data_IF_489532830948
#
_entry.id   IF_489532830948
#
_cell.length_a   1.000
_cell.length_b   1.000
_cell.length_c   1.000
_cell.angle_alpha   90.00
_cell.angle_beta   90.00
_cell.angle_gamma   90.00
#
_symmetry.space_group_name_H-M   'P 1'
#
loop_
_entity.id
_entity.type
_entity.pdbx_description
1 polymer ?
#
# COMPACT_ATOMS: atom_id res chain seq x y z
N UNK A 1 -0.56 5.09 -6.98
CA UNK A 1 -1.95 3.81 -7.38
C UNK A 1 -1.66 2.75 -7.73
N UNK A 2 -2.17 1.71 -7.26
CA UNK A 2 -1.75 0.61 -8.10
C UNK A 2 -2.95 -0.29 -7.35
N UNK A 3 -3.32 -0.89 -9.50
CA UNK A 3 -4.69 -1.14 -9.28
C UNK A 3 -4.48 -2.89 -8.58
N UNK A 4 -5.43 -3.32 -7.64
CA UNK A 4 -5.71 -4.64 -6.95
C UNK A 4 -6.52 -5.44 -8.17
N UNK A 5 -7.75 -5.25 -7.80
CA UNK A 5 -8.57 -5.76 -9.15
C UNK A 5 -9.68 -4.66 -9.66
N UNK A 6 -10.30 -5.15 -9.78
CA UNK A 6 -11.61 -4.74 -10.75
C UNK A 6 -12.27 -3.17 -10.24
N UNK A 7 -12.71 -3.58 -8.68
CA UNK A 7 -13.01 -2.79 -7.89
C UNK A 7 -12.17 -2.12 -6.59
N UNK A 8 -10.79 -2.38 -6.62
CA UNK A 8 -10.16 -2.02 -5.33
C UNK A 8 -8.57 -1.47 -5.57
N UNK A 9 -8.30 -0.46 -5.62
CA UNK A 9 -6.37 0.36 -5.72
C UNK A 9 -6.15 0.11 -4.58
N UNK A 10 -5.10 -0.12 -4.31
CA UNK A 10 -4.38 0.67 -3.50
C UNK A 10 -3.67 1.94 -3.48
N UNK A 11 -3.52 2.97 -2.76
CA UNK A 11 -3.17 4.66 -2.43
C UNK A 11 -2.48 4.51 -2.05
N UNK A 12 -0.92 4.62 -2.20
CA UNK A 12 0.31 4.85 -0.83
C UNK A 12 0.40 6.54 -0.96
N UNK A 13 0.06 7.38 -0.06
CA UNK A 13 0.13 8.97 -0.02
C UNK A 13 0.32 8.98 1.67
N UNK A 14 1.17 10.85 1.05
CA UNK A 14 1.47 10.98 2.92
C UNK A 14 0.02 11.69 3.41
N UNK A 15 0.45 11.62 4.43
CA UNK A 15 -1.22 12.15 5.57
C UNK A 15 -0.32 12.85 6.94
N UNK A 16 -0.96 13.53 7.60
CA UNK A 16 -0.86 14.34 8.66
C UNK A 16 -1.66 14.30 9.58
N UNK A 17 -1.37 14.10 11.50
CA UNK A 17 -1.88 14.32 12.33
C UNK A 17 -1.05 14.80 13.28
N UNK A 18 -1.93 15.89 13.83
CA UNK A 18 -1.02 16.67 15.10
C UNK A 18 0.08 17.09 14.43
N UNK A 19 0.23 17.48 13.18
CA UNK A 19 2.24 17.76 13.07
C UNK A 19 2.74 16.51 13.22
N UNK A 20 2.18 15.86 12.79
CA UNK A 20 3.52 14.43 12.72
C UNK A 20 2.80 14.43 11.03
N UNK A 21 3.97 13.65 10.08
CA UNK A 21 3.55 13.07 8.65
C UNK A 21 3.31 11.37 8.82
N UNK A 22 2.65 11.18 7.88
CA UNK A 22 2.61 9.49 7.97
C UNK A 22 2.76 9.36 6.54
N UNK A 23 3.50 7.81 6.75
CA UNK A 23 2.80 7.07 4.68
C UNK A 23 1.57 6.16 5.13
N UNK A 24 0.59 6.48 4.39
CA UNK A 24 -0.84 5.45 4.54
C UNK A 24 -0.75 4.68 3.16
N UNK A 25 -0.64 3.50 3.62
CA UNK A 25 -1.02 2.30 2.60
C UNK A 25 -2.37 1.88 2.90
N UNK A 26 -3.44 2.34 1.79
CA UNK A 26 -4.92 1.98 2.30
C UNK A 26 -5.41 1.55 0.91
N UNK A 27 -6.67 0.51 1.40
CA UNK A 27 -7.26 -0.15 -0.10
C UNK A 27 -8.51 1.76 -0.42
N UNK A 28 -8.79 1.66 -1.56
CA UNK A 28 -10.07 2.46 -2.03
C UNK A 28 -10.50 1.04 -2.12
N UNK A 29 -12.26 1.70 -2.88
CA UNK A 29 -13.22 0.36 -3.47
C UNK A 29 -13.99 1.61 -4.19
N UNK A 30 -14.10 1.15 -5.49
CA UNK A 30 -15.28 2.14 -6.56
C UNK A 30 -16.61 1.70 -5.99
N UNK A 31 -17.08 3.18 -5.30
CA UNK A 31 -18.41 2.89 -5.21
C UNK A 31 -19.49 4.18 -6.81
N UNK A 32 -19.71 3.69 -7.36
CA UNK A 32 -20.57 4.47 -8.36
C UNK A 32 -19.40 4.94 -9.00
N UNK A 33 -18.39 4.60 -9.35
CA UNK A 33 -17.52 5.62 -10.09
C UNK A 33 -17.17 6.78 -8.90
N UNK A 34 -16.95 6.58 -7.57
CA UNK A 34 -16.11 7.46 -6.99
C UNK A 34 -15.45 6.50 -5.82
N UNK A 35 -14.16 6.36 -6.03
CA UNK A 35 -13.36 5.64 -4.98
C UNK A 35 -13.43 6.13 -3.73
N UNK A 36 -13.76 5.77 -2.95
CA UNK A 36 -13.96 5.48 -1.04
C UNK A 36 -12.58 4.82 -0.58
N UNK A 37 -12.47 5.18 0.23
CA UNK A 37 -11.15 5.01 1.33
C UNK A 37 -12.02 3.31 2.26
N UNK A 38 -10.87 2.48 2.84
CA UNK A 38 -11.99 1.45 3.16
C UNK A 38 -10.90 1.43 4.76
N UNK A 39 -11.46 0.49 6.00
CA UNK A 39 -10.08 0.60 6.81
C UNK A 39 -9.05 -0.73 6.40
N UNK A 40 -8.95 -0.77 5.45
CA UNK A 40 -8.10 -1.86 5.26
C UNK A 40 -6.82 -0.93 4.77
N UNK A 41 -5.80 -0.68 5.64
CA UNK A 41 -5.25 0.06 5.50
C UNK A 41 -3.89 0.16 6.89
N UNK A 42 -3.13 0.54 6.62
CA UNK A 42 -1.83 0.77 7.47
C UNK A 42 -1.05 2.32 7.17
N UNK A 43 -0.53 3.09 8.28
CA UNK A 43 -0.20 4.48 8.54
C UNK A 43 1.05 3.62 9.41
N UNK A 44 2.24 4.12 8.78
CA UNK A 44 4.03 4.38 9.22
C UNK A 44 4.31 5.97 8.96
N UNK A 45 5.21 5.82 10.17
CA UNK A 45 6.30 6.76 10.00
C UNK A 45 6.96 6.75 8.89
N UNK A 46 7.75 7.83 8.51
CA UNK A 46 8.94 7.56 7.31
C UNK A 46 10.01 6.66 7.70
N UNK A 47 10.03 7.05 9.17
CA UNK A 47 11.61 5.46 9.32
C UNK A 47 11.07 4.22 9.15
N UNK A 48 9.59 3.95 9.84
CA UNK A 48 9.14 2.80 10.02
C UNK A 48 8.51 2.69 8.34
N UNK A 49 7.89 3.36 7.65
CA UNK A 49 7.80 2.94 6.32
C UNK A 49 9.23 2.69 5.15
N UNK A 50 10.06 2.78 5.33
CA UNK A 50 11.33 2.73 5.27
C UNK A 50 11.70 1.36 5.40
N UNK A 51 12.02 0.85 6.52
CA UNK A 51 11.74 -0.43 7.08
C UNK A 51 11.16 -1.73 6.53
N UNK A 52 9.69 -0.95 6.22
CA UNK A 52 8.59 -1.64 5.86
C UNK A 52 9.07 -2.23 3.89
N UNK A 53 9.49 -1.31 3.45
CA UNK A 53 9.96 -1.46 2.36
C UNK A 53 11.30 -2.39 2.04
N UNK A 54 12.00 -1.88 2.50
CA UNK A 54 13.46 -3.47 2.76
C UNK A 54 12.53 -4.72 3.12
N UNK A 55 12.17 -4.79 3.95
CA UNK A 55 11.32 -5.66 4.27
C UNK A 55 10.60 -6.63 3.28
N UNK A 56 9.94 -5.63 2.41
CA UNK A 56 9.05 -6.40 1.21
C UNK A 56 9.76 -6.60 -0.02
N UNK A 57 11.25 -5.81 -0.27
CA UNK A 57 11.95 -6.38 -0.95
C UNK A 57 12.60 -8.13 -0.63
N UNK A 58 13.09 -7.95 0.65
CA UNK A 58 13.92 -9.09 1.04
C UNK A 58 12.57 -10.24 0.85
N UNK A 59 11.69 -10.11 1.55
CA UNK A 59 10.74 -11.43 1.45
C UNK A 59 10.15 -11.50 0.18
N UNK A 60 10.39 -10.71 -0.49
CA UNK A 60 10.27 -10.74 -2.57
C UNK A 60 11.15 -11.69 -3.12
N UNK A 61 12.44 -11.12 -2.80
CA UNK A 61 13.38 -11.94 -2.84
C UNK A 61 13.76 -13.49 -2.72
N UNK A 62 13.84 -13.59 -1.37
CA UNK A 62 13.43 -15.10 -0.57
C UNK A 62 12.91 -15.85 -1.48
N UNK A 63 11.37 -15.15 -1.90
CA UNK A 63 10.35 -15.85 -2.20
C UNK A 63 10.73 -16.49 -4.08
N UNK A 64 11.29 -15.87 -4.34
CA UNK A 64 11.46 -16.34 -5.65
C UNK A 64 10.35 -15.86 -6.84
N UNK A 65 9.73 -14.52 -6.21
CA UNK A 65 8.63 -14.31 -6.80
C UNK A 65 8.07 -13.67 -8.14
N UNK A 66 9.00 -14.08 -9.14
CA UNK A 66 9.47 -13.87 -10.18
C UNK A 66 8.87 -15.46 -11.07
N UNK A 67 8.92 -16.00 -10.11
CA UNK A 67 7.90 -17.76 -11.00
C UNK A 67 6.58 -17.39 -11.02
N UNK A 68 5.97 -16.47 -9.56
CA UNK A 68 4.59 -16.20 -9.45
C UNK A 68 3.90 -15.54 -10.60
N UNK A 69 4.94 -14.69 -11.48
CA UNK A 69 4.57 -13.66 -12.34
C UNK A 69 4.55 -13.67 -13.76
N UNK A 70 4.77 -15.05 -13.83
CA UNK A 70 5.16 -15.59 -15.47
C UNK A 70 3.60 -16.30 -15.65
N UNK A 71 2.88 -16.43 -14.65
CA UNK A 71 1.71 -16.88 -15.10
C UNK A 71 0.14 -15.74 -15.54
#
# INVERSE_FOLDING_TARGET
>A
EIQKNSREVIRIGESEYEGHKFVDCRIYYDDNGEWKPTKKGISFSHKIAQEVVEAIIETMEESNWKEFETN
#
